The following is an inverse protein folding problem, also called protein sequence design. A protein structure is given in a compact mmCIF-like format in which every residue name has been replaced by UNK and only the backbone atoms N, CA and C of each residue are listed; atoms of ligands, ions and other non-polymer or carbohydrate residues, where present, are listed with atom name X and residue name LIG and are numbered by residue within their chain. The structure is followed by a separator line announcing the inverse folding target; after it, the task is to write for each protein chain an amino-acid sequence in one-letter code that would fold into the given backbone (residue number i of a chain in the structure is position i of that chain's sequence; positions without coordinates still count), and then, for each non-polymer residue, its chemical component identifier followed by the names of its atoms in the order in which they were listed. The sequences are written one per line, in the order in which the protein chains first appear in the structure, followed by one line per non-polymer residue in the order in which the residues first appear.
data_IF_678805549481
#
_entry.id   IF_678805549481
#
_cell.length_a   1.000
_cell.length_b   1.000
_cell.length_c   1.000
_cell.angle_alpha   90.00
_cell.angle_beta   90.00
_cell.angle_gamma   90.00
#
_symmetry.space_group_name_H-M   'P 1'
#
loop_
_entity.id
_entity.type
_entity.pdbx_description
1 polymer ?
#
# COMPACT_ATOMS: atom_id res chain seq x y z
N UNK A 1 42.37 -46.23 -2.92
CA UNK A 1 41.24 -46.56 -2.15
C UNK A 1 41.68 -45.64 -0.89
N UNK A 2 41.30 -44.90 -0.89
CA UNK A 2 40.12 -43.51 -0.89
C UNK A 2 38.71 -43.75 0.24
N UNK A 3 38.70 -42.68 0.67
CA UNK A 3 38.15 -42.39 2.09
C UNK A 3 37.91 -41.25 2.83
N UNK A 4 37.98 -40.41 2.14
CA UNK A 4 38.47 -38.92 2.46
C UNK A 4 38.06 -38.20 3.12
N UNK A 5 38.34 -37.12 3.94
CA UNK A 5 38.01 -35.86 4.92
C UNK A 5 36.33 -35.25 4.33
N UNK A 6 35.38 -35.29 5.61
CA UNK A 6 34.35 -34.09 5.35
C UNK A 6 35.34 -33.19 6.07
N UNK A 7 34.65 -31.51 5.89
CA UNK A 7 33.35 -31.35 5.76
C UNK A 7 32.77 -30.54 5.06
N UNK A 8 31.60 -30.02 4.74
CA UNK A 8 31.08 -29.04 3.62
C UNK A 8 29.98 -28.74 4.75
N UNK A 9 29.26 -27.78 5.22
CA UNK A 9 27.82 -27.23 5.28
C UNK A 9 27.66 -26.08 4.29
N UNK A 10 26.50 -26.40 3.73
CA UNK A 10 26.08 -25.57 2.91
C UNK A 10 24.64 -24.90 3.40
N UNK A 11 25.12 -23.93 3.66
CA UNK A 11 23.59 -23.02 4.37
C UNK A 11 22.95 -22.54 2.95
N UNK A 12 21.99 -22.75 2.68
CA UNK A 12 21.19 -22.18 1.33
C UNK A 12 20.66 -20.60 2.18
N UNK A 13 21.25 -20.14 2.22
CA UNK A 13 21.20 -18.60 2.68
C UNK A 13 20.77 -17.86 1.84
N UNK A 14 19.58 -16.91 1.64
CA UNK A 14 19.13 -15.59 1.63
C UNK A 14 19.37 -15.65 -0.48
N UNK A 15 18.62 -15.30 -0.91
CA UNK A 15 17.70 -14.62 -1.89
C UNK A 15 16.98 -13.30 -1.46
N UNK A 16 17.65 -12.42 -0.50
CA UNK A 16 17.11 -11.53 0.43
C UNK A 16 17.33 -10.19 -0.91
N UNK A 17 16.34 -9.91 -1.36
CA UNK A 17 15.91 -8.90 -2.11
C UNK A 17 16.28 -7.86 -1.61
N UNK A 18 17.72 -7.69 -1.10
CA UNK A 18 18.31 -6.22 -0.76
C UNK A 18 17.93 -5.27 -1.15
N UNK A 19 16.98 -4.64 -1.29
CA UNK A 19 15.95 -3.38 -1.59
C UNK A 19 17.00 -2.86 -0.78
N UNK A 20 17.86 -1.83 -1.33
CA UNK A 20 18.77 -1.01 -0.56
C UNK A 20 17.64 -0.03 -0.88
N UNK A 21 17.78 0.91 0.34
CA UNK A 21 16.74 1.70 0.99
C UNK A 21 17.55 3.29 -0.07
N UNK A 22 17.49 3.09 -1.41
CA UNK A 22 17.24 4.10 -2.08
C UNK A 22 15.41 4.73 -1.97
N UNK A 23 15.59 5.87 -1.37
CA UNK A 23 14.42 7.04 -1.67
C UNK A 23 14.55 6.67 -3.09
N UNK A 24 13.31 6.36 -3.52
CA UNK A 24 12.67 5.91 -4.96
C UNK A 24 12.19 7.59 -5.20
N UNK A 25 12.70 8.39 -5.06
CA UNK A 25 13.18 9.83 -5.85
C UNK A 25 11.62 10.10 -6.69
N UNK A 26 10.74 9.78 -6.63
CA UNK A 26 9.21 10.13 -7.60
C UNK A 26 9.48 8.68 -8.23
N UNK A 27 9.15 7.31 -7.87
CA UNK A 27 8.31 6.35 -8.07
C UNK A 27 7.09 6.38 -8.58
N UNK A 28 6.35 6.27 -9.74
CA UNK A 28 5.31 6.29 -10.61
C UNK A 28 4.47 4.97 -9.80
N UNK A 29 3.36 4.73 -9.60
CA UNK A 29 2.70 3.88 -9.21
C UNK A 29 2.17 2.98 -10.65
N UNK A 30 2.44 3.71 -11.81
CA UNK A 30 2.02 2.67 -13.00
C UNK A 30 3.29 2.22 -13.53
N UNK A 31 4.58 2.49 -13.05
CA UNK A 31 5.95 1.42 -12.82
C UNK A 31 5.64 -0.14 -12.41
N UNK A 32 5.38 0.20 -10.75
CA UNK A 32 4.63 -0.96 -9.81
C UNK A 32 3.79 -1.75 -10.66
N UNK A 33 2.58 -1.38 -11.64
CA UNK A 33 1.95 -1.62 -12.06
C UNK A 33 1.98 -2.80 -13.52
N UNK A 34 3.10 -2.00 -14.15
CA UNK A 34 3.63 -2.79 -15.50
C UNK A 34 4.77 -4.06 -15.26
N UNK A 35 5.18 -3.61 -13.92
CA UNK A 35 5.93 -4.70 -13.20
C UNK A 35 5.36 -5.70 -12.70
N UNK A 36 3.93 -5.56 -11.88
CA UNK A 36 3.39 -6.85 -11.72
C UNK A 36 2.86 -7.65 -12.99
N UNK A 37 2.32 -6.90 -13.96
CA UNK A 37 1.65 -7.63 -15.07
C UNK A 37 2.79 -8.46 -15.91
N UNK A 38 3.99 -8.22 -15.66
CA UNK A 38 4.93 -8.39 -16.21
C UNK A 38 5.98 -9.90 -15.49
N UNK A 39 5.72 -9.96 -13.85
CA UNK A 39 6.02 -11.50 -13.47
C UNK A 39 5.45 -12.71 -14.06
N UNK A 40 5.99 -13.59 -14.50
CA UNK A 40 5.47 -14.66 -14.66
C UNK A 40 4.70 -15.62 -13.41
N UNK A 41 3.66 -16.13 -13.79
CA UNK A 41 3.28 -16.91 -12.68
C UNK A 41 3.84 -18.14 -11.74
N UNK A 42 3.99 -17.54 -10.20
CA UNK A 42 5.00 -19.17 -9.66
C UNK A 42 4.51 -20.58 -10.23
N UNK A 43 5.42 -21.31 -10.21
CA UNK A 43 5.08 -22.95 -10.50
C UNK A 43 4.74 -23.58 -9.44
N UNK A 44 3.53 -24.60 -9.39
CA UNK A 44 3.69 -25.84 -8.74
C UNK A 44 2.93 -24.57 -7.08
N UNK A 45 2.45 -25.59 -6.75
CA UNK A 45 0.91 -25.50 -6.00
C UNK A 45 1.39 -24.61 -4.81
N UNK A 46 2.48 -25.02 -3.95
CA UNK A 46 3.10 -24.01 -3.20
C UNK A 46 3.86 -22.92 -3.49
N UNK A 47 4.53 -22.68 -4.43
CA UNK A 47 4.62 -21.66 -5.04
C UNK A 47 3.70 -20.20 -5.28
N UNK A 48 2.63 -20.98 -6.14
CA UNK A 48 1.23 -20.05 -6.36
C UNK A 48 0.59 -19.56 -4.87
N UNK A 49 0.91 -20.39 -4.34
CA UNK A 49 0.03 -19.80 -2.43
C UNK A 49 0.87 -18.75 -1.95
N UNK A 50 2.07 -19.07 -1.86
CA UNK A 50 3.33 -17.96 -1.87
C UNK A 50 3.46 -17.15 -2.63
N UNK A 51 2.74 -16.78 -3.62
CA UNK A 51 2.62 -15.37 -4.44
C UNK A 51 1.60 -14.83 -3.71
N UNK A 52 0.35 -15.30 -3.65
CA UNK A 52 -1.04 -14.95 -3.54
C UNK A 52 -0.34 -13.96 -1.79
N UNK A 53 0.16 -14.84 -1.11
CA UNK A 53 0.55 -14.03 -0.04
C UNK A 53 1.92 -12.74 -0.02
N UNK A 54 2.18 -12.82 -0.89
CA UNK A 54 3.29 -11.59 -1.01
C UNK A 54 2.57 -10.74 -1.94
N UNK A 55 0.99 -11.23 -2.73
CA UNK A 55 0.38 -10.60 -3.13
C UNK A 55 -0.39 -9.50 -1.99
N UNK A 56 -0.86 -10.16 -0.90
CA UNK A 56 -2.11 -9.57 0.13
C UNK A 56 -1.29 -8.52 0.93
N UNK A 57 0.18 -8.91 1.08
CA UNK A 57 0.93 -7.95 1.79
C UNK A 57 1.11 -6.82 0.81
N UNK A 58 1.25 -6.66 -0.38
CA UNK A 58 1.20 -5.66 -1.08
C UNK A 58 0.13 -4.98 -1.55
N UNK A 59 -1.02 -5.75 -1.26
CA UNK A 59 -2.35 -5.02 -1.28
C UNK A 59 -2.45 -4.24 0.00
N UNK A 60 -2.16 -4.80 1.40
CA UNK A 60 -2.48 -4.45 2.68
C UNK A 60 -1.43 -2.89 2.57
N UNK A 61 -0.03 -3.01 2.00
CA UNK A 61 0.42 -1.63 2.05
C UNK A 61 -0.14 -0.79 1.20
N UNK A 62 -0.39 -0.84 -0.13
CA UNK A 62 -1.09 -0.54 -0.55
C UNK A 62 -1.92 0.55 -0.08
N UNK A 63 -3.28 -0.31 0.25
CA UNK A 63 -4.53 0.58 1.06
C UNK A 63 -4.13 1.48 2.47
N UNK A 64 -2.63 0.92 2.92
CA UNK A 64 -2.05 1.73 3.98
C UNK A 64 -1.99 3.62 3.85
N UNK A 65 -1.26 3.10 2.29
CA UNK A 65 -0.59 4.00 1.35
C UNK A 65 -2.10 5.34 1.15
N UNK A 66 -3.05 4.46 0.43
CA UNK A 66 -4.22 4.86 0.59
C UNK A 66 -5.04 5.61 1.62
N UNK A 67 -5.01 5.18 2.90
CA UNK A 67 -5.61 5.57 4.01
C UNK A 67 -4.82 6.57 4.38
N UNK A 68 -3.63 6.96 4.50
CA UNK A 68 -2.93 8.06 4.70
C UNK A 68 -2.49 9.02 3.58
N UNK A 69 -2.95 8.66 2.26
CA UNK A 69 -3.50 9.73 1.82
C UNK A 69 -4.66 10.51 1.89
N UNK A 70 -5.47 9.49 1.64
CA UNK A 70 -6.99 10.37 2.40
C UNK A 70 -7.11 11.21 3.54
N UNK A 71 -6.21 10.56 4.59
CA UNK A 71 -6.39 11.73 5.65
C UNK A 71 -5.84 13.20 5.46
N UNK A 72 -4.33 12.95 4.41
CA UNK A 72 -3.66 13.85 4.48
C UNK A 72 -5.02 15.24 3.22
N UNK A 73 -5.19 13.95 2.18
CA UNK A 73 -6.02 15.36 1.63
C UNK A 73 -7.42 15.81 2.15
N UNK A 74 -8.25 15.23 3.14
CA UNK A 74 -8.92 15.81 3.58
C UNK A 74 -8.54 16.98 4.21
N UNK A 75 -7.59 17.04 5.40
CA UNK A 75 -6.79 18.02 6.20
C UNK A 75 -6.55 19.35 5.13
N UNK A 76 -5.96 18.52 3.66
CA UNK A 76 -5.61 19.73 2.72
C UNK A 76 -7.16 20.82 2.52
N UNK A 77 -8.44 19.57 2.02
CA UNK A 77 -8.98 20.36 1.24
C UNK A 77 -9.86 21.43 2.59
N UNK A 78 -10.04 20.34 4.07
CA UNK A 78 -10.69 21.49 5.11
C UNK A 78 -10.18 23.02 5.09
N UNK A 79 -8.35 23.05 4.96
CA UNK A 79 -7.49 24.36 5.18
C UNK A 79 -8.10 24.84 3.65
N UNK A 80 -7.82 24.47 2.42
CA UNK A 80 -8.22 25.41 1.43
C UNK A 80 -9.78 26.01 1.20
N UNK A 81 -10.83 25.45 2.03
CA UNK A 81 -12.52 25.82 2.31
C UNK A 81 -12.22 26.78 3.05
N UNK A 82 -11.67 26.87 4.64
CA UNK A 82 -11.70 27.49 5.19
C UNK A 82 -11.43 29.13 4.50
N UNK A 83 -9.46 28.61 3.92
CA UNK A 83 -9.63 30.08 3.92
C UNK A 83 -10.25 30.79 2.63
N UNK A 84 -11.27 29.78 1.63
CA UNK A 84 -12.42 30.07 0.82
C UNK A 84 -13.16 31.13 1.76
N UNK A 85 -13.32 31.04 2.67
CA UNK A 85 -14.30 31.51 3.85
C UNK A 85 -15.48 30.93 3.90
N UNK A 86 -15.37 28.94 3.59
CA UNK A 86 -16.51 28.47 3.66
C UNK A 86 -16.94 28.16 5.15
N UNK A 87 -18.21 27.95 5.28
CA UNK A 87 -18.98 27.87 6.82
C UNK A 87 -18.30 26.89 7.77
N UNK A 88 -17.47 26.68 8.44
CA UNK A 88 -17.02 25.59 9.08
C UNK A 88 -17.40 24.18 9.76
N UNK A 89 -19.28 24.25 9.51
CA UNK A 89 -20.31 22.87 9.23
C UNK A 89 -20.02 22.61 8.24
N UNK A 90 -19.74 23.23 6.80
CA UNK A 90 -19.63 23.25 5.68
C UNK A 90 -18.36 22.17 5.28
N UNK A 91 -17.22 22.42 6.32
CA UNK A 91 -15.65 21.99 5.87
C UNK A 91 -15.62 20.64 5.34
N UNK A 92 -15.36 20.26 4.40
CA UNK A 92 -14.57 18.91 4.26
C UNK A 92 -16.13 18.18 3.29
N UNK A 93 -16.93 18.85 3.31
CA UNK A 93 -18.16 18.66 2.25
C UNK A 93 -17.94 18.14 0.98
N UNK A 94 -18.38 16.78 0.30
CA UNK A 94 -17.26 16.40 -1.16
C UNK A 94 -16.59 15.56 -0.91
N UNK A 95 -15.69 15.80 0.07
CA UNK A 95 -13.89 15.14 0.07
C UNK A 95 -14.24 14.25 -0.15
N UNK A 96 -14.60 12.98 0.62
CA UNK A 96 -14.94 11.65 0.60
C UNK A 96 -15.70 10.86 -0.59
N UNK A 97 -16.63 11.40 -1.16
CA UNK A 97 -17.06 11.49 -2.84
C UNK A 97 -15.56 11.35 -3.53
N UNK A 98 -14.58 12.61 -3.58
CA UNK A 98 -13.65 12.67 -4.52
C UNK A 98 -12.73 11.53 -4.20
N UNK A 99 -12.57 11.17 -3.06
CA UNK A 99 -11.75 9.75 -2.69
C UNK A 99 -12.34 8.78 -3.40
N UNK A 100 -13.48 8.82 -3.31
CA UNK A 100 -14.45 7.32 -3.82
C UNK A 100 -14.35 7.16 -5.41
N UNK A 101 -14.28 8.40 -5.71
CA UNK A 101 -14.32 8.27 -7.33
C UNK A 101 -12.59 7.81 -7.70
N UNK A 102 -11.89 8.35 -7.23
CA UNK A 102 -10.55 8.48 -7.33
C UNK A 102 -9.96 6.37 -7.08
N UNK A 103 -10.82 6.26 -6.31
CA UNK A 103 -11.03 4.66 -6.11
C UNK A 103 -11.69 3.60 -6.92
N UNK A 104 -12.22 4.22 -7.97
CA UNK A 104 -13.27 2.90 -8.41
C UNK A 104 -14.41 3.03 -8.00
N UNK A 105 -14.86 3.82 -6.61
CA UNK A 105 -16.22 3.00 -5.67
C UNK A 105 -17.00 3.96 -6.13
N UNK A 106 -18.04 4.24 -5.57
CA UNK A 106 -19.60 4.44 -5.65
C UNK A 106 -19.21 5.48 -4.53
N UNK A 107 -19.84 7.00 -4.99
CA UNK A 107 -20.01 8.32 -4.15
C UNK A 107 -20.45 7.81 -2.85
N UNK A 108 -21.25 7.01 -2.86
CA UNK A 108 -21.78 6.83 -1.54
C UNK A 108 -21.20 6.34 -0.64
N UNK A 109 -19.85 5.32 -0.79
CA UNK A 109 -19.35 5.04 0.23
C UNK A 109 -18.37 5.74 0.41
N UNK A 110 -17.84 6.85 0.40
CA UNK A 110 -16.80 7.66 0.33
C UNK A 110 -16.67 8.16 1.95
N UNK A 111 -17.95 8.55 2.72
CA UNK A 111 -17.67 8.76 3.74
C UNK A 111 -17.06 7.68 4.65
N UNK A 112 -18.22 6.47 4.31
CA UNK A 112 -17.14 4.86 5.09
C UNK A 112 -15.41 4.95 4.71
N UNK A 113 -15.00 5.01 3.71
CA UNK A 113 -13.64 5.06 3.53
C UNK A 113 -12.76 5.96 4.20
N UNK A 114 -13.83 7.61 4.02
CA UNK A 114 -12.72 8.25 4.74
C UNK A 114 -12.60 8.38 6.02
N UNK A 115 -13.54 7.67 6.72
CA UNK A 115 -14.09 7.51 8.26
C UNK A 115 -12.83 6.29 8.45
N UNK A 116 -12.95 5.27 8.04
CA UNK A 116 -12.17 4.16 7.81
C UNK A 116 -10.86 4.40 8.03
N UNK A 117 -10.36 5.46 6.92
CA UNK A 117 -8.76 5.72 6.70
C UNK A 117 -8.37 6.66 8.12
N UNK A 118 -9.53 7.56 8.74
CA UNK A 118 -8.94 8.58 9.55
C UNK A 118 -8.98 7.58 10.86
N UNK A 119 -9.45 6.68 11.11
CA UNK A 119 -9.34 5.48 11.97
C UNK A 119 -8.19 5.05 12.25
N UNK A 120 -8.02 4.45 11.08
CA UNK A 120 -6.43 3.41 11.06
C UNK A 120 -5.10 4.51 10.95
N UNK A 121 -5.40 6.02 11.17
CA UNK A 121 -4.52 6.79 10.78
C UNK A 121 -4.11 7.01 12.06
N UNK A 122 -5.48 7.37 13.00
CA UNK A 122 -5.10 8.40 14.00
C UNK A 122 -5.29 7.30 15.44
N UNK A 123 -6.12 6.08 15.71
CA UNK A 123 -6.36 5.17 16.56
C UNK A 123 -6.13 4.27 16.39
N UNK A 124 -5.55 3.98 15.09
CA UNK A 124 -4.84 2.37 14.87
C UNK A 124 -3.74 2.39 14.41
N UNK A 125 -2.47 3.42 14.91
CA UNK A 125 -1.76 3.28 13.54
C UNK A 125 -0.62 2.61 13.07
N UNK A 126 -0.67 1.45 14.11
CA UNK A 126 -0.13 0.43 14.30
C UNK A 126 -0.37 -1.09 13.43
N UNK A 127 -1.52 -0.62 13.16
CA UNK A 127 -2.33 -1.66 11.88
C UNK A 127 -2.00 -1.81 10.56
N UNK A 128 -1.25 -0.32 9.90
CA UNK A 128 -1.14 0.01 8.88
C UNK A 128 0.15 0.00 8.12
#
# INVERSE_FOLDING_TARGET
MDGKQGPGVVPTGNSGTDVAAGRLRGGSFGAVTALLAAVPLATGCAGMIDEIRELENLKSAAAARQARIAVAFDLSQRRAQANAGVPPERLGTGTGAQIALARRESPAKGGRLLGLAKALVTEMPHTL
#
